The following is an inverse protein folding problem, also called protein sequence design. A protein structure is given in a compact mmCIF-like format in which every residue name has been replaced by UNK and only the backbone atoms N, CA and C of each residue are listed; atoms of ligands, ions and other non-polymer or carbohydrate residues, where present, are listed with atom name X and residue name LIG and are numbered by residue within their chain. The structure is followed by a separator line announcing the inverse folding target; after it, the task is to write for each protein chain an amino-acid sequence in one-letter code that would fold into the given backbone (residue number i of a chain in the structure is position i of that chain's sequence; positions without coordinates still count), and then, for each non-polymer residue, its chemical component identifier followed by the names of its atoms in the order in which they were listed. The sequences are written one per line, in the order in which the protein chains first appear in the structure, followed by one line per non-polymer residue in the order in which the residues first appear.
data_IF_807250914072
#
_entry.id   IF_807250914072
#
_cell.length_a   1.000
_cell.length_b   1.000
_cell.length_c   1.000
_cell.angle_alpha   90.00
_cell.angle_beta   90.00
_cell.angle_gamma   90.00
#
_symmetry.space_group_name_H-M   'P 1'
#
loop_
_entity.id
_entity.type
_entity.pdbx_description
1 polymer ?
#
# COMPACT_ATOMS: atom_id res chain seq x y z
N UNK A 1 20.30 -4.64 19.97
CA UNK A 1 18.96 -5.43 20.07
C UNK A 1 17.54 -4.70 19.63
N UNK A 2 17.93 -3.21 20.03
CA UNK A 2 16.01 -2.61 19.17
C UNK A 2 16.20 -2.95 18.06
N UNK A 3 17.27 -2.01 17.31
CA UNK A 3 17.42 -2.34 15.96
C UNK A 3 16.84 -3.78 15.25
N UNK A 4 17.43 -4.98 16.02
CA UNK A 4 16.99 -6.02 15.17
C UNK A 4 15.68 -6.37 15.30
N UNK A 5 15.06 -5.83 16.63
CA UNK A 5 13.66 -6.08 16.52
C UNK A 5 13.04 -5.41 15.89
N UNK A 6 12.88 -4.33 15.61
CA UNK A 6 12.65 -3.58 14.58
C UNK A 6 12.71 -4.17 13.33
N UNK A 7 13.70 -4.01 12.90
CA UNK A 7 14.31 -4.74 11.31
C UNK A 7 13.18 -5.93 11.31
N UNK A 8 13.24 -6.92 12.26
CA UNK A 8 12.11 -8.27 12.16
C UNK A 8 10.91 -7.78 12.15
N UNK A 9 10.56 -6.68 12.85
CA UNK A 9 8.84 -5.90 12.73
C UNK A 9 8.63 -6.06 11.62
N UNK A 10 9.46 -4.98 11.20
CA UNK A 10 9.46 -4.83 9.29
C UNK A 10 8.84 -5.91 8.37
N UNK A 11 10.21 -6.68 8.61
CA UNK A 11 9.64 -7.84 7.15
C UNK A 11 8.80 -8.61 8.05
N UNK A 12 8.27 -9.08 8.61
CA UNK A 12 7.09 -9.72 8.87
C UNK A 12 5.59 -8.87 8.57
N UNK A 13 5.68 -7.27 8.85
CA UNK A 13 5.00 -6.50 7.94
C UNK A 13 4.54 -6.86 6.68
N UNK A 14 6.05 -6.31 5.76
CA UNK A 14 6.04 -7.05 4.29
C UNK A 14 5.58 -8.56 4.08
N UNK A 15 5.85 -9.39 4.77
CA UNK A 15 5.06 -11.10 4.77
C UNK A 15 3.93 -11.14 4.95
N UNK A 16 3.15 -9.92 5.62
CA UNK A 16 1.83 -10.04 6.21
C UNK A 16 1.69 -10.95 7.17
N UNK A 17 2.75 -11.25 8.16
CA UNK A 17 2.55 -12.27 9.31
C UNK A 17 2.56 -10.72 10.53
N UNK A 18 1.35 -10.32 10.62
CA UNK A 18 0.64 -9.46 11.05
C UNK A 18 0.90 -9.35 12.69
N UNK A 19 -0.21 -10.25 12.98
CA UNK A 19 0.77 -10.78 14.45
C UNK A 19 2.02 -10.85 14.65
N UNK A 20 2.46 -11.61 14.50
CA UNK A 20 4.18 -11.69 14.84
C UNK A 20 4.74 -10.27 14.21
N UNK A 21 4.69 -9.46 13.60
CA UNK A 21 5.07 -8.05 13.33
C UNK A 21 4.26 -6.91 14.94
N UNK A 22 3.16 -7.28 15.49
CA UNK A 22 2.71 -6.94 16.50
C UNK A 22 3.62 -7.17 17.99
N UNK A 23 4.02 -8.52 17.75
CA UNK A 23 4.59 -8.84 19.16
C UNK A 23 6.23 -8.56 18.67
N UNK A 24 6.43 -8.36 17.74
CA UNK A 24 8.42 -7.75 17.66
C UNK A 24 8.29 -6.21 17.95
N UNK A 25 7.35 -5.20 17.45
CA UNK A 25 6.77 -4.20 17.93
C UNK A 25 6.61 -4.03 19.70
N UNK A 26 5.75 -5.17 20.33
CA UNK A 26 5.41 -5.14 21.58
C UNK A 26 6.88 -5.04 22.40
N UNK A 27 7.70 -6.43 21.94
CA UNK A 27 9.11 -6.56 22.14
C UNK A 27 10.45 -4.99 22.27
N UNK A 28 9.40 -4.63 21.45
CA UNK A 28 10.86 -3.15 20.90
C UNK A 28 10.46 -2.29 21.72
N UNK A 29 9.02 -2.06 22.44
CA UNK A 29 8.70 -0.92 23.17
C UNK A 29 9.25 -1.21 24.57
N UNK A 30 9.42 -2.67 25.35
CA UNK A 30 10.70 -3.35 26.27
C UNK A 30 11.59 -2.78 26.31
N UNK A 31 12.36 -3.10 25.25
CA UNK A 31 13.20 -2.72 24.82
C UNK A 31 14.27 -1.76 24.55
N UNK A 32 13.11 -0.87 24.34
CA UNK A 32 13.36 0.45 23.58
C UNK A 32 13.53 1.54 25.13
N UNK A 33 12.73 1.37 25.63
CA UNK A 33 12.15 2.12 26.75
C UNK A 33 11.71 3.47 26.79
N UNK A 34 11.41 3.62 25.24
CA UNK A 34 10.95 4.76 24.20
C UNK A 34 9.95 4.42 23.48
N UNK A 35 8.37 4.99 23.29
CA UNK A 35 7.86 4.74 22.84
C UNK A 35 7.64 5.62 21.30
N UNK A 36 8.55 7.15 21.66
CA UNK A 36 8.50 7.94 20.65
C UNK A 36 9.70 7.68 19.61
N UNK A 37 10.20 6.84 19.11
CA UNK A 37 11.19 6.12 18.12
C UNK A 37 10.59 6.21 16.81
N UNK A 38 11.14 6.85 16.22
CA UNK A 38 10.85 7.85 14.62
C UNK A 38 10.19 5.97 14.04
N UNK A 39 11.56 5.54 14.15
CA UNK A 39 11.57 3.75 13.20
C UNK A 39 9.93 3.47 13.96
N UNK A 40 10.24 3.03 15.32
CA UNK A 40 8.85 2.35 15.77
C UNK A 40 7.34 3.03 15.66
N UNK A 41 7.36 4.19 15.52
CA UNK A 41 6.16 4.96 15.15
C UNK A 41 5.92 4.69 13.82
N UNK A 42 6.28 4.87 13.14
CA UNK A 42 6.78 4.57 11.44
C UNK A 42 6.26 2.95 11.22
N UNK A 43 6.77 1.84 11.67
CA UNK A 43 6.48 0.66 11.76
C UNK A 43 5.02 0.64 12.52
N UNK A 44 4.80 1.29 13.34
CA UNK A 44 3.26 0.93 14.39
C UNK A 44 2.07 1.26 13.24
N UNK A 45 2.48 2.61 12.64
CA UNK A 45 1.51 2.93 11.94
C UNK A 45 1.37 1.99 10.74
N UNK A 46 2.27 1.73 9.67
CA UNK A 46 2.12 0.42 9.06
C UNK A 46 1.52 -0.32 8.95
N UNK A 47 1.53 -1.43 10.63
CA UNK A 47 0.63 -2.31 10.88
C UNK A 47 -0.29 -2.06 11.15
N UNK A 48 -1.00 -1.09 11.89
CA UNK A 48 -2.49 -0.52 11.72
C UNK A 48 -2.98 -0.38 10.66
N UNK A 49 -2.29 0.30 9.72
CA UNK A 49 -2.58 0.63 7.96
C UNK A 49 -3.26 -1.11 7.39
N UNK A 50 -2.13 -1.70 8.03
CA UNK A 50 -2.08 -3.66 7.25
C UNK A 50 -3.30 -4.38 7.94
N UNK A 51 -3.59 -3.37 9.35
CA UNK A 51 -4.44 -4.44 10.05
C UNK A 51 -5.75 -3.87 9.99
N UNK A 52 -5.95 -2.34 8.35
CA UNK A 52 -7.13 -1.68 8.69
C UNK A 52 -7.89 -1.26 9.34
N UNK A 53 -6.77 -0.64 10.80
CA UNK A 53 -7.37 -0.03 11.56
C UNK A 53 -6.85 1.41 11.56
N UNK A 54 -7.77 2.28 10.32
CA UNK A 54 -7.62 3.17 9.89
C UNK A 54 -6.97 4.57 10.42
N UNK A 55 -7.89 4.83 11.88
CA UNK A 55 -8.28 5.30 13.05
C UNK A 55 -6.76 5.68 13.51
N UNK A 56 -6.19 4.38 13.92
CA UNK A 56 -4.98 4.31 14.89
C UNK A 56 -3.89 4.20 14.02
N UNK A 57 -4.01 4.20 12.83
CA UNK A 57 -2.46 4.50 12.10
C UNK A 57 -2.89 5.89 11.82
N UNK A 58 -3.42 6.65 11.38
CA UNK A 58 -3.56 8.25 11.64
C UNK A 58 -3.26 8.81 12.60
N UNK A 59 -3.40 8.40 14.18
CA UNK A 59 -2.96 8.48 15.13
C UNK A 59 -1.66 8.77 15.23
N UNK A 60 -1.23 7.80 15.12
CA UNK A 60 0.08 7.06 15.50
C UNK A 60 0.91 7.48 13.95
N UNK A 61 0.71 8.06 12.83
CA UNK A 61 1.37 8.86 12.21
C UNK A 61 1.65 10.41 12.08
N UNK A 62 0.07 11.21 12.74
CA UNK A 62 0.06 12.17 13.12
C UNK A 62 1.18 12.26 14.30
N UNK A 63 1.42 11.36 15.25
CA UNK A 63 2.57 11.58 16.34
C UNK A 63 3.71 11.59 16.04
N UNK A 64 4.02 10.75 14.67
CA UNK A 64 5.25 10.41 14.58
C UNK A 64 5.78 11.54 13.66
N UNK A 65 4.87 12.51 12.90
CA UNK A 65 4.84 13.73 12.13
C UNK A 65 5.33 14.92 12.86
N UNK A 66 4.58 14.95 14.51
CA UNK A 66 4.77 15.60 14.94
C UNK A 66 5.93 15.83 16.07
N UNK A 67 6.65 14.72 16.48
CA UNK A 67 7.60 14.70 16.75
C UNK A 67 8.90 14.42 15.74
N UNK A 68 9.00 13.80 14.49
CA UNK A 68 9.80 13.50 13.99
C UNK A 68 9.63 14.01 12.55
N UNK A 69 9.34 15.09 12.43
CA UNK A 69 8.99 15.86 10.86
C UNK A 69 9.74 15.70 10.05
N UNK A 70 10.85 15.39 9.66
CA UNK A 70 12.23 14.71 9.42
C UNK A 70 12.15 13.68 8.98
N UNK A 71 11.18 12.54 9.10
CA UNK A 71 10.97 11.49 8.62
C UNK A 71 10.25 11.24 7.17
N UNK A 72 9.47 12.81 6.97
CA UNK A 72 9.21 12.72 5.54
C UNK A 72 10.12 13.03 4.37
N UNK A 73 11.75 12.90 5.04
CA UNK A 73 12.78 12.60 4.28
C UNK A 73 12.98 11.26 3.71
N UNK A 74 12.29 10.39 3.62
CA UNK A 74 12.22 8.87 3.36
C UNK A 74 11.44 8.66 2.46
N UNK A 75 11.20 8.48 1.41
CA UNK A 75 10.32 8.31 0.28
C UNK A 75 8.95 7.05 0.70
N UNK A 76 10.15 5.94 1.62
CA UNK A 76 8.83 4.78 1.96
C UNK A 76 7.96 5.45 2.55
N UNK A 77 8.08 6.23 3.99
CA UNK A 77 7.65 6.83 5.02
C UNK A 77 6.36 8.04 4.41
N UNK A 78 6.68 8.30 3.06
CA UNK A 78 6.02 9.69 2.12
C UNK A 78 4.50 8.26 1.51
N UNK A 79 5.26 7.65 0.91
CA UNK A 79 4.58 6.75 -0.04
C UNK A 79 3.33 5.67 1.10
N UNK A 80 3.85 5.80 2.31
CA UNK A 80 2.96 5.09 3.67
C UNK A 80 2.45 6.05 3.89
N UNK A 81 2.11 7.65 4.05
CA UNK A 81 1.61 8.30 4.41
C UNK A 81 0.49 8.70 3.29
N UNK A 82 0.69 8.23 2.15
CA UNK A 82 0.07 8.43 1.12
C UNK A 82 -1.02 7.59 1.37
N UNK A 83 -0.64 6.37 1.02
CA UNK A 83 -1.64 5.27 1.32
C UNK A 83 -2.55 5.13 2.26
N UNK A 84 -2.05 5.91 3.76
CA UNK A 84 -3.14 6.26 5.00
C UNK A 84 -3.96 7.32 4.65
N UNK A 85 -3.36 8.52 3.59
CA UNK A 85 -4.87 9.34 3.26
C UNK A 85 -5.83 9.12 1.69
N UNK A 86 -5.46 8.27 1.17
CA UNK A 86 -6.38 7.43 0.44
C UNK A 86 -7.31 6.83 1.04
N UNK A 87 -7.18 5.89 1.88
CA UNK A 87 -7.64 5.15 3.41
C UNK A 87 -9.07 6.32 4.27
N UNK A 88 -8.68 7.68 3.97
CA UNK A 88 -8.55 8.83 4.63
C UNK A 88 -9.81 9.37 4.21
N UNK A 89 -10.05 9.63 2.29
CA UNK A 89 -10.45 10.00 1.64
C UNK A 89 -9.87 11.60 1.76
N UNK A 90 -8.15 11.59 1.89
CA UNK A 90 -7.88 13.05 1.66
C UNK A 90 -7.13 12.40 0.26
N UNK A 91 -7.07 12.76 -1.19
CA UNK A 91 -6.69 12.40 -1.82
C UNK A 91 -5.54 13.69 -2.79
N UNK A 92 -5.85 14.75 -2.33
CA UNK A 92 -4.91 15.97 -2.56
C UNK A 92 -3.82 16.04 -1.51
N UNK A 93 -3.55 15.57 -0.25
CA UNK A 93 -2.80 15.36 0.60
C UNK A 93 -1.93 13.81 0.19
N UNK A 94 -2.68 12.73 -0.50
CA UNK A 94 -2.33 11.99 -0.97
C UNK A 94 -1.24 11.97 -1.81
N UNK A 95 -1.49 12.80 -2.96
CA UNK A 95 -0.84 13.42 -4.16
C UNK A 95 0.48 13.85 -3.92
N UNK A 96 0.22 15.19 -2.72
CA UNK A 96 1.13 15.59 -2.26
C UNK A 96 2.20 14.87 -1.99
N UNK A 97 1.61 13.80 -1.16
CA UNK A 97 3.15 13.17 -0.62
C UNK A 97 3.85 12.30 -1.63
N UNK A 98 2.68 11.38 -2.98
CA UNK A 98 3.63 10.49 -3.77
C UNK A 98 4.32 11.44 -4.83
N UNK A 99 3.85 13.14 -4.60
CA UNK A 99 4.67 14.17 -5.84
C UNK A 99 5.96 14.18 -4.74
N UNK A 100 6.34 15.04 -3.85
CA UNK A 100 7.61 14.35 -2.51
C UNK A 100 8.08 13.26 -2.68
N UNK A 101 7.54 11.94 -2.70
CA UNK A 101 8.35 10.63 -2.82
C UNK A 101 9.10 10.95 -4.14
N UNK A 102 7.97 10.84 -5.34
CA UNK A 102 8.76 10.80 -6.50
C UNK A 102 9.85 11.95 -6.93
N UNK A 103 9.84 12.92 -6.14
CA UNK A 103 10.67 13.81 -5.94
C UNK A 103 12.56 13.61 -5.37
N UNK A 104 11.94 12.67 -4.39
CA UNK A 104 12.95 12.00 -3.86
C UNK A 104 14.22 10.81 -4.53
N UNK A 105 12.91 10.09 -5.06
CA UNK A 105 13.29 9.00 -5.47
C UNK A 105 12.74 8.92 -6.47
N UNK A 106 13.17 8.46 -7.86
CA UNK A 106 12.22 8.31 -8.86
C UNK A 106 11.74 6.27 -8.61
N UNK A 107 13.27 6.00 -8.32
CA UNK A 107 11.82 4.36 -8.01
C UNK A 107 11.09 4.11 -6.98
N UNK A 108 9.76 4.57 -7.09
CA UNK A 108 8.75 4.03 -6.47
C UNK A 108 8.64 2.97 -6.33
N UNK A 109 8.92 2.29 -5.35
CA UNK A 109 8.46 0.81 -4.91
C UNK A 109 6.87 0.84 -5.66
N UNK A 110 6.80 -0.78 -5.93
CA UNK A 110 5.42 -1.03 -7.24
C UNK A 110 4.56 -0.96 -6.22
N UNK A 111 4.14 -1.29 -4.80
CA UNK A 111 2.94 -1.41 -4.17
C UNK A 111 2.62 0.09 -4.37
N UNK A 112 3.26 1.03 -4.50
CA UNK A 112 2.74 2.55 -4.64
C UNK A 112 2.28 3.18 -5.99
N UNK A 113 2.65 2.15 -7.08
CA UNK A 113 1.94 2.08 -8.40
C UNK A 113 0.31 1.74 -8.14
N UNK A 114 -0.12 1.20 -7.03
CA UNK A 114 -1.57 0.96 -7.11
C UNK A 114 -2.23 2.19 -6.63
N UNK A 115 -1.02 2.70 -5.16
CA UNK A 115 -1.80 4.41 -4.74
C UNK A 115 -1.83 5.51 -5.61
N UNK A 116 -0.88 5.33 -6.48
CA UNK A 116 -0.31 6.37 -7.38
C UNK A 116 -2.03 6.41 -8.59
N UNK A 117 -2.31 5.06 -9.02
CA UNK A 117 -3.27 4.83 -9.99
C UNK A 117 -4.29 5.45 -9.10
N UNK A 118 -5.28 4.54 -8.26
CA UNK A 118 -6.11 5.85 -7.50
C UNK A 118 -6.23 6.93 -7.21
N UNK A 119 -5.04 7.71 -6.76
CA UNK A 119 -5.38 8.94 -6.93
C UNK A 119 -5.33 9.72 -8.12
N UNK A 120 -4.30 9.42 -9.43
CA UNK A 120 -5.25 10.00 -10.21
C UNK A 120 -6.01 9.64 -10.90
N UNK A 121 -6.97 7.97 -10.84
CA UNK A 121 -8.04 8.01 -11.24
C UNK A 121 -9.40 9.29 -10.75
N UNK A 122 -9.39 9.24 -9.30
CA UNK A 122 -9.73 9.89 -8.81
C UNK A 122 -9.71 11.58 -8.87
N UNK A 123 -8.85 12.18 -9.39
CA UNK A 123 -8.69 13.24 -10.09
C UNK A 123 -9.01 13.50 -11.15
N UNK A 124 -9.83 12.27 -12.12
CA UNK A 124 -10.31 12.37 -13.26
C UNK A 124 -9.21 12.17 -14.92
N UNK A 125 -8.23 11.91 -13.83
CA UNK A 125 -6.52 11.78 -15.08
C UNK A 125 -6.60 10.58 -15.30
N UNK A 126 -7.44 9.90 -16.04
CA UNK A 126 -8.07 8.55 -16.32
C UNK A 126 -6.64 7.80 -17.17
N UNK A 127 -6.48 8.41 -17.93
CA UNK A 127 -5.34 8.43 -19.56
C UNK A 127 -4.05 7.96 -18.99
N UNK A 128 -3.67 8.78 -17.73
CA UNK A 128 -2.49 8.62 -16.95
C UNK A 128 -2.59 7.47 -15.96
N UNK A 129 -3.41 7.54 -15.30
CA UNK A 129 -3.77 6.26 -14.77
C UNK A 129 -4.00 5.12 -15.77
N UNK A 130 -4.09 5.09 -16.94
CA UNK A 130 -4.50 3.86 -17.68
C UNK A 130 -3.00 3.54 -18.09
N UNK A 131 -2.28 4.71 -18.28
CA UNK A 131 -1.02 4.59 -18.89
C UNK A 131 0.11 4.27 -17.24
N UNK A 132 -0.31 4.70 -16.46
CA UNK A 132 0.74 3.87 -15.59
C UNK A 132 0.61 2.41 -15.07
N UNK A 133 -0.41 2.17 -15.04
CA UNK A 133 -1.09 0.67 -14.52
C UNK A 133 -0.95 -0.64 -16.59
N UNK A 134 -1.14 0.11 -17.50
CA UNK A 134 -0.95 -0.53 -18.91
C UNK A 134 0.30 -1.37 -19.07
N UNK A 135 1.54 -1.04 -18.13
CA UNK A 135 3.07 -2.33 -18.12
C UNK A 135 2.75 -2.81 -16.73
N UNK A 136 2.20 -2.67 -15.87
CA UNK A 136 2.07 -3.75 -14.37
C UNK A 136 0.86 -5.06 -14.64
N UNK A 137 -0.30 -4.60 -15.83
CA UNK A 137 -1.21 -5.98 -16.01
C UNK A 137 -0.84 -7.45 -16.63
N UNK A 138 -1.27 -8.25 -16.18
CA UNK A 138 -1.01 -9.55 -16.66
C UNK A 138 -2.25 -9.47 -17.65
N UNK A 139 -2.12 -10.40 -18.41
CA UNK A 139 -2.64 -11.06 -19.74
C UNK A 139 -3.24 -12.65 -19.44
N UNK A 140 -2.00 -13.22 -19.54
CA UNK A 140 -1.76 -14.54 -19.41
C UNK A 140 -2.67 -15.16 -18.14
N UNK A 141 -3.73 -16.40 -18.29
CA UNK A 141 -3.82 -16.93 -17.35
C UNK A 141 -3.25 -17.93 -16.53
N UNK A 142 -2.24 -18.27 -17.14
CA UNK A 142 -1.36 -19.75 -16.43
C UNK A 142 0.02 -18.24 -15.62
N UNK A 143 -0.20 -17.05 -15.41
CA UNK A 143 0.57 -16.05 -14.91
C UNK A 143 0.53 -16.35 -13.23
N UNK A 144 1.16 -16.44 -12.25
CA UNK A 144 0.98 -16.46 -10.88
C UNK A 144 1.00 -14.82 -10.20
N UNK A 145 -0.21 -14.47 -10.00
CA UNK A 145 0.06 -13.41 -9.73
C UNK A 145 -0.33 -13.10 -8.44
N UNK A 146 0.03 -12.28 -8.16
CA UNK A 146 -0.17 -11.72 -6.21
C UNK A 146 -0.91 -10.63 -5.85
N UNK A 147 -1.64 -10.51 -4.71
CA UNK A 147 -2.40 -9.90 -4.54
C UNK A 147 -2.55 -8.59 -5.08
N UNK A 148 -1.36 -7.94 -5.05
CA UNK A 148 -0.98 -6.65 -5.76
C UNK A 148 -1.46 -6.57 -7.37
N UNK A 149 -1.07 -7.46 -8.30
CA UNK A 149 -1.44 -7.94 -9.26
C UNK A 149 -2.63 -7.66 -9.74
N UNK A 150 -3.62 -9.04 -8.86
CA UNK A 150 -4.83 -8.61 -9.13
C UNK A 150 -5.48 -7.03 -9.03
N UNK A 151 -5.38 -6.34 -7.98
CA UNK A 151 -5.65 -5.06 -7.80
C UNK A 151 -5.10 -3.74 -9.06
N UNK A 152 -3.95 -4.22 -9.34
CA UNK A 152 -3.92 -3.36 -10.52
C UNK A 152 -4.87 -3.74 -11.99
N UNK A 153 -4.91 -5.09 -12.21
CA UNK A 153 -5.69 -5.67 -12.84
C UNK A 153 -7.45 -5.18 -12.81
N UNK A 154 -7.45 -5.68 -11.87
CA UNK A 154 -9.36 -4.33 -11.18
C UNK A 154 -9.24 -3.10 -11.75
N UNK A 155 -8.30 -2.15 -10.84
CA UNK A 155 -8.21 -0.64 -11.20
C UNK A 155 -8.12 -0.79 -12.67
N UNK A 156 -7.19 -1.16 -13.59
CA UNK A 156 -6.93 -1.29 -15.05
C UNK A 156 -8.15 -1.58 -15.79
N UNK A 157 -9.26 -2.54 -15.44
CA UNK A 157 -9.95 -3.00 -16.30
C UNK A 157 -11.38 -1.41 -16.04
N UNK A 158 -11.76 -0.95 -14.69
CA UNK A 158 -12.53 -0.26 -14.19
C UNK A 158 -12.35 1.15 -15.32
N UNK A 159 -10.90 1.20 -15.59
CA UNK A 159 -10.72 2.55 -16.69
C UNK A 159 -10.38 2.22 -18.24
N UNK A 160 -10.55 0.96 -18.24
CA UNK A 160 -11.02 0.62 -19.55
C UNK A 160 -12.56 0.30 -19.71
N UNK A 161 -13.06 0.09 -19.13
CA UNK A 161 -14.79 0.38 -18.93
C UNK A 161 -15.37 1.23 -19.05
N UNK A 162 -14.45 2.50 -18.74
CA UNK A 162 -14.72 4.06 -18.55
C UNK A 162 -14.39 4.32 -20.14
N UNK A 163 -13.36 4.12 -20.54
CA UNK A 163 -13.12 4.48 -22.26
C UNK A 163 -14.07 3.76 -23.30
N UNK A 164 -14.80 2.83 -22.84
CA UNK A 164 -15.08 1.88 -23.50
C UNK A 164 -14.69 1.11 -24.34
N UNK A 165 -13.71 0.32 -23.64
CA UNK A 165 -12.90 -0.61 -24.46
C UNK A 165 -12.99 -1.77 -23.54
N UNK A 166 -14.32 -2.57 -23.68
CA UNK A 166 -14.75 -3.39 -22.84
C UNK A 166 -13.70 -5.10 -22.91
N UNK A 167 -13.58 -5.27 -24.57
CA UNK A 167 -12.97 -5.94 -24.56
C UNK A 167 -11.32 -6.34 -24.13
N UNK A 168 -10.65 -5.00 -24.03
CA UNK A 168 -9.36 -4.79 -23.17
C UNK A 168 -9.44 -5.43 -22.00
N UNK A 169 -10.89 -4.67 -21.00
CA UNK A 169 -11.06 -4.89 -19.87
C UNK A 169 -11.68 -6.41 -19.28
N UNK A 170 -12.37 -7.21 -20.12
CA UNK A 170 -12.53 -8.58 -19.96
C UNK A 170 -10.99 -9.27 -19.99
N UNK A 171 -10.07 -9.15 -21.24
CA UNK A 171 -8.49 -9.91 -21.58
C UNK A 171 -8.10 -9.80 -19.94
N UNK A 172 -7.76 -8.07 -19.18
CA UNK A 172 -6.62 -7.95 -18.20
C UNK A 172 -7.62 -9.09 -17.01
N UNK A 173 -9.76 -8.87 -16.93
CA UNK A 173 -9.83 -9.52 -15.92
C UNK A 173 -9.92 -11.01 -15.32
N UNK A 174 -10.27 -11.91 -16.79
CA UNK A 174 -9.75 -13.14 -16.80
C UNK A 174 -8.84 -13.83 -16.27
N UNK A 175 -7.45 -13.78 -16.29
CA UNK A 175 -6.65 -13.88 -15.21
C UNK A 175 -6.38 -13.52 -13.95
N UNK A 176 -7.07 -12.18 -13.62
CA UNK A 176 -7.31 -11.75 -12.64
C UNK A 176 -7.98 -12.29 -11.75
N UNK A 177 -9.12 -12.53 -11.90
CA UNK A 177 -10.33 -13.19 -11.27
C UNK A 177 -9.84 -14.90 -10.86
N UNK A 178 -9.26 -15.21 -12.15
CA UNK A 178 -8.53 -16.90 -11.86
C UNK A 178 -7.96 -16.67 -10.30
N UNK A 179 -6.77 -15.95 -9.99
CA UNK A 179 -5.78 -15.92 -9.52
C UNK A 179 -6.74 -15.43 -7.89
N UNK A 180 -7.74 -14.68 -8.12
CA UNK A 180 -8.02 -14.07 -6.81
C UNK A 180 -9.28 -15.60 -6.21
N UNK A 181 -9.98 -15.92 -7.16
CA UNK A 181 -10.28 -17.65 -6.77
C UNK A 181 -9.52 -18.05 -5.91
N UNK A 182 -8.37 -18.28 -6.78
CA UNK A 182 -7.21 -19.36 -5.83
C UNK A 182 -6.63 -18.60 -4.93
N UNK A 183 -6.16 -17.44 -4.42
CA UNK A 183 -5.97 -16.68 -3.59
C UNK A 183 -7.35 -16.73 -2.38
N UNK A 184 -8.57 -16.94 -2.34
CA UNK A 184 -9.53 -17.03 -1.73
C UNK A 184 -9.55 -18.08 -0.73
N UNK A 185 -9.39 -19.34 -2.12
CA UNK A 185 -9.02 -20.58 -1.49
C UNK A 185 -8.46 -21.14 -0.63
N UNK A 186 -7.04 -19.76 -0.59
CA UNK A 186 -5.29 -20.53 0.29
C UNK A 186 -5.53 -19.80 1.24
N UNK A 187 -6.72 -19.05 2.33
CA UNK A 187 -6.98 -18.45 3.33
C UNK A 187 -6.50 -16.84 3.43
N UNK A 188 -6.10 -16.44 1.89
CA UNK A 188 -5.50 -14.67 1.83
C UNK A 188 -6.31 -13.68 2.15
N UNK A 189 -7.41 -14.04 2.89
CA UNK A 189 -8.66 -13.36 2.85
C UNK A 189 -8.37 -11.36 2.98
N UNK A 190 -7.49 -11.87 4.01
CA UNK A 190 -6.93 -10.54 4.59
C UNK A 190 -6.22 -9.35 3.61
N UNK A 191 -5.81 -9.32 2.49
CA UNK A 191 -5.01 -9.02 1.82
C UNK A 191 -5.91 -7.92 0.26
N UNK A 192 -7.30 -8.98 0.28
CA UNK A 192 -8.13 -8.62 -1.17
C UNK A 192 -9.23 -7.24 -0.14
N UNK A 193 -9.41 -7.41 0.85
CA UNK A 193 -10.99 -7.28 1.33
C UNK A 193 -10.27 -5.36 1.78
N UNK A 194 -9.38 -4.92 1.66
CA UNK A 194 -8.91 -3.57 1.98
C UNK A 194 -9.33 -2.14 1.46
N UNK A 195 -10.43 -2.60 0.24
CA UNK A 195 -10.60 -1.40 -0.75
C UNK A 195 -11.92 -1.49 -0.80
N UNK A 196 -12.99 -1.60 0.24
CA UNK A 196 -14.67 -0.94 0.56
C UNK A 196 -14.96 -0.24 1.36
#
# INVERSE_FOLDING_TARGET
VAFSVLYTAKQKIEEYDLPAAERYLELATAVLGNKEDAIYLHLLALLRLKQCRIPEAAAVRDEMLRLHPEMLRDPVVLCNAAWLCVHENKLDEAANYLQQATALDKSIPQDYVYIKALVLTHNGLHEEASHLLASEVHTNEEDFLTPLDVKLSMLYSELLCLSKNIHAAAQVMKPAYAAACRLMGQNHVLSLCAAE
#
